data_IF_710014145847
#
_entry.id   IF_710014145847
#
_cell.length_a   1.000
_cell.length_b   1.000
_cell.length_c   1.000
_cell.angle_alpha   90.00
_cell.angle_beta   90.00
_cell.angle_gamma   90.00
#
_symmetry.space_group_name_H-M   'P 1'
#
loop_
_entity.id
_entity.type
_entity.pdbx_description
1 polymer ?
#
# COMPACT_ATOMS: atom_id res chain seq x y z
N UNK A 1 -17.79 3.06 -20.62
CA UNK A 1 -16.68 1.83 -20.03
C UNK A 1 -16.17 2.18 -18.91
N UNK A 2 -16.36 1.38 -17.82
CA UNK A 2 -15.30 1.31 -16.71
C UNK A 2 -14.08 0.45 -17.30
N UNK A 3 -12.74 1.40 -17.02
CA UNK A 3 -11.93 0.07 -17.57
C UNK A 3 -11.98 -0.66 -16.32
N UNK A 4 -11.69 -2.05 -17.22
CA UNK A 4 -11.42 -3.22 -16.26
C UNK A 4 -10.00 -3.00 -15.80
N UNK A 5 -10.68 -3.66 -14.59
CA UNK A 5 -9.18 -3.83 -13.58
C UNK A 5 -8.09 -4.85 -14.07
N UNK A 6 -6.85 -4.20 -13.49
CA UNK A 6 -5.40 -4.91 -13.82
C UNK A 6 -4.43 -4.78 -13.35
N UNK A 7 -3.46 -5.66 -12.99
CA UNK A 7 -2.31 -5.74 -12.43
C UNK A 7 -1.57 -5.03 -12.93
N UNK A 8 -1.01 -4.33 -11.67
CA UNK A 8 0.01 -3.28 -11.66
C UNK A 8 1.37 -4.12 -11.25
N UNK A 9 2.24 -4.50 -11.92
CA UNK A 9 3.78 -4.58 -12.17
C UNK A 9 4.62 -3.97 -12.34
N UNK A 10 5.83 -3.35 -11.70
CA UNK A 10 6.53 -2.33 -12.06
C UNK A 10 6.23 -0.96 -12.71
N UNK A 11 4.82 -0.55 -11.68
CA UNK A 11 4.47 1.09 -12.31
C UNK A 11 3.90 0.76 -13.55
N UNK A 12 3.45 -0.67 -13.64
CA UNK A 12 2.92 -0.54 -15.31
C UNK A 12 1.38 -1.62 -15.13
N UNK A 13 0.41 -0.79 -15.50
CA UNK A 13 -0.98 -1.44 -15.74
C UNK A 13 -0.79 -2.40 -16.72
N UNK A 14 -1.02 -3.73 -16.73
CA UNK A 14 -1.01 -4.93 -17.65
C UNK A 14 -2.40 -6.02 -17.03
N UNK A 15 -3.28 -6.44 -18.10
CA UNK A 15 -4.39 -7.29 -18.80
C UNK A 15 -3.41 -8.90 -18.27
N UNK A 16 -4.55 -9.55 -17.75
CA UNK A 16 -4.35 -10.92 -16.75
C UNK A 16 -5.47 -11.66 -18.64
N UNK A 17 -4.78 -12.94 -18.27
CA UNK A 17 -5.11 -13.68 -19.28
C UNK A 17 -6.42 -14.71 -18.53
N UNK A 18 -6.31 -14.41 -17.50
CA UNK A 18 -7.32 -15.29 -16.51
C UNK A 18 -8.14 -14.28 -15.49
N UNK A 19 -9.73 -14.39 -15.34
CA UNK A 19 -10.00 -13.24 -14.53
C UNK A 19 -10.69 -14.11 -13.86
N UNK A 20 -11.56 -13.41 -12.49
CA UNK A 20 -12.62 -14.37 -11.61
C UNK A 20 -13.93 -13.19 -11.50
N UNK A 21 -14.92 -13.89 -11.20
CA UNK A 21 -15.84 -13.09 -11.06
C UNK A 21 -15.88 -12.51 -9.45
N UNK A 22 -16.19 -11.06 -9.45
CA UNK A 22 -16.22 -10.21 -7.48
C UNK A 22 -17.62 -10.14 -7.54
N UNK A 23 -18.25 -11.17 -6.84
CA UNK A 23 -19.97 -10.94 -6.59
C UNK A 23 -19.94 -9.49 -5.11
N UNK A 24 -20.81 -8.60 -5.71
CA UNK A 24 -21.60 -8.14 -4.86
C UNK A 24 -22.36 -8.64 -3.72
N UNK A 25 -22.26 -8.47 -2.48
CA UNK A 25 -22.89 -9.33 -1.60
C UNK A 25 -24.38 -8.74 -1.53
N UNK A 26 -24.31 -7.44 -1.12
CA UNK A 26 -25.71 -7.07 -1.28
C UNK A 26 -26.71 -7.02 -2.18
N UNK A 27 -25.92 -7.30 -3.55
CA UNK A 27 -27.33 -8.04 -4.65
C UNK A 27 -27.22 -9.84 -5.00
N UNK A 28 -26.04 -9.93 -5.30
CA UNK A 28 -25.67 -11.62 -5.43
C UNK A 28 -25.63 -11.53 -6.71
N UNK A 29 -25.24 -10.11 -7.53
CA UNK A 29 -24.74 -10.35 -9.26
C UNK A 29 -23.44 -9.77 -9.07
N UNK A 30 -22.68 -10.22 -10.06
CA UNK A 30 -21.46 -10.03 -10.10
C UNK A 30 -21.15 -8.58 -11.39
N UNK A 31 -20.79 -7.92 -10.25
CA UNK A 31 -20.55 -6.46 -10.27
C UNK A 31 -18.86 -6.05 -11.19
N UNK A 32 -18.39 -6.92 -11.37
CA UNK A 32 -16.43 -6.92 -11.73
C UNK A 32 -16.21 -8.08 -11.85
N UNK A 33 -14.92 -7.94 -13.30
CA UNK A 33 -13.95 -9.31 -13.52
C UNK A 33 -13.24 -8.76 -13.19
N UNK A 34 -11.65 -9.54 -12.11
CA UNK A 34 -10.69 -9.30 -11.55
C UNK A 34 -10.08 -10.23 -12.37
N UNK A 35 -9.05 -9.46 -12.51
CA UNK A 35 -7.46 -10.44 -13.05
C UNK A 35 -7.38 -11.48 -11.83
N UNK A 36 -6.81 -12.62 -12.65
CA UNK A 36 -5.96 -13.36 -11.98
C UNK A 36 -4.94 -13.44 -12.18
N UNK A 37 -3.96 -13.36 -11.57
CA UNK A 37 -2.76 -13.55 -11.72
C UNK A 37 -2.15 -15.30 -11.50
N UNK A 38 -1.43 -15.78 -12.80
CA UNK A 38 -0.78 -17.08 -12.40
C UNK A 38 0.53 -16.66 -12.38
N UNK A 39 0.89 -17.97 -11.48
CA UNK A 39 2.75 -18.29 -11.66
C UNK A 39 3.88 -17.42 -12.09
N UNK A 40 3.36 -16.90 -13.29
CA UNK A 40 4.97 -15.98 -14.00
C UNK A 40 4.34 -14.42 -13.18
N UNK A 41 3.11 -14.16 -13.71
CA UNK A 41 2.82 -12.42 -13.26
C UNK A 41 3.53 -12.37 -11.83
N UNK A 42 3.00 -13.17 -10.40
CA UNK A 42 3.48 -13.25 -9.37
C UNK A 42 4.94 -13.25 -9.00
N UNK A 43 5.72 -14.16 -10.08
CA UNK A 43 6.85 -13.90 -9.88
C UNK A 43 7.79 -12.58 -10.86
N UNK A 44 6.98 -11.95 -11.67
CA UNK A 44 7.35 -10.79 -12.07
C UNK A 44 7.49 -9.41 -11.29
N UNK A 45 6.26 -9.62 -10.06
CA UNK A 45 5.76 -8.70 -9.74
C UNK A 45 6.80 -8.90 -8.03
N UNK A 46 6.82 -10.31 -7.45
CA UNK A 46 8.30 -10.17 -6.36
C UNK A 46 9.61 -9.72 -6.99
N UNK A 47 9.94 -10.28 -8.44
CA UNK A 47 11.30 -10.16 -8.77
C UNK A 47 11.65 -8.23 -8.99
N UNK A 48 10.09 -7.87 -9.70
CA UNK A 48 10.07 -5.88 -9.87
C UNK A 48 10.54 -5.63 -8.24
N UNK A 49 9.82 -6.06 -7.55
CA UNK A 49 9.66 -5.54 -6.01
C UNK A 49 10.80 -5.45 -5.47
N UNK A 50 11.47 -7.00 -5.30
CA UNK A 50 12.97 -7.34 -5.18
C UNK A 50 13.96 -6.31 -5.89
N UNK A 51 13.85 -5.93 -7.18
CA UNK A 51 14.44 -4.98 -7.58
C UNK A 51 14.44 -3.64 -7.05
N UNK A 52 13.48 -2.93 -7.26
CA UNK A 52 13.07 -1.94 -6.69
C UNK A 52 13.49 -1.67 -5.56
N UNK A 53 13.55 -2.57 -4.13
CA UNK A 53 13.58 -2.25 -3.15
C UNK A 53 15.00 -2.15 -3.06
N UNK A 54 16.30 -2.07 -3.81
CA UNK A 54 17.61 -2.18 -4.09
C UNK A 54 17.88 -1.02 -5.33
N UNK A 55 16.73 -0.70 -5.74
CA UNK A 55 17.10 0.44 -6.87
C UNK A 55 17.45 1.79 -6.07
N UNK A 56 18.51 2.75 -6.70
CA UNK A 56 18.98 4.39 -5.47
C UNK A 56 17.96 4.63 -5.69
N UNK A 57 17.31 4.66 -6.47
CA UNK A 57 16.15 5.92 -6.27
C UNK A 57 15.08 5.81 -4.78
N UNK A 58 15.31 4.08 -4.31
CA UNK A 58 14.29 4.00 -2.91
C UNK A 58 15.74 4.25 -2.10
N UNK A 59 16.74 3.26 -2.50
CA UNK A 59 17.76 3.09 -1.37
C UNK A 59 18.29 4.34 -0.57
N UNK A 60 18.57 5.02 -2.02
CA UNK A 60 19.69 6.10 -1.41
C UNK A 60 18.44 7.87 -0.75
N UNK A 61 16.90 7.10 -0.53
CA UNK A 61 16.06 7.94 -0.10
C UNK A 61 16.90 8.13 1.64
N UNK A 62 16.71 9.36 2.34
CA UNK A 62 16.61 9.41 3.38
C UNK A 62 15.21 9.12 4.21
N UNK A 63 15.23 9.15 5.56
CA UNK A 63 13.88 8.85 5.70
C UNK A 63 12.85 9.88 5.97
N UNK A 64 13.42 11.22 6.02
CA UNK A 64 12.48 12.09 5.41
C UNK A 64 11.70 12.16 4.25
N UNK A 65 12.29 11.58 3.01
CA UNK A 65 12.18 11.81 1.91
C UNK A 65 11.44 11.01 1.64
N UNK A 66 11.13 9.50 1.91
CA UNK A 66 10.21 8.38 2.43
C UNK A 66 8.96 8.90 3.03
N UNK A 67 9.13 9.90 4.18
CA UNK A 67 8.28 10.31 5.12
C UNK A 67 7.59 11.37 3.63
N UNK A 68 7.76 11.92 3.01
CA UNK A 68 7.23 12.97 2.05
C UNK A 68 6.82 12.26 0.87
N UNK A 69 6.82 10.76 0.46
CA UNK A 69 6.37 9.87 -0.58
C UNK A 69 5.24 9.26 0.83
N UNK A 70 4.76 9.07 1.50
CA UNK A 70 3.81 9.10 1.91
C UNK A 70 2.85 9.86 2.05
N UNK A 71 3.24 11.06 2.04
CA UNK A 71 2.38 12.11 2.58
C UNK A 71 1.59 11.90 1.31
N UNK A 72 2.22 12.21 0.16
CA UNK A 72 1.85 12.05 -1.23
C UNK A 72 0.78 11.46 -1.45
N UNK A 73 1.16 9.87 -0.89
CA UNK A 73 0.07 8.89 -1.30
C UNK A 73 -1.53 9.13 -0.25
N UNK A 74 -1.23 9.70 0.79
CA UNK A 74 -2.41 10.03 1.95
C UNK A 74 -2.79 11.21 1.37
N UNK A 75 -2.94 12.55 0.30
CA UNK A 75 -3.28 13.28 -0.86
C UNK A 75 -3.94 13.04 -1.61
N UNK A 76 -3.56 11.56 -2.48
CA UNK A 76 -4.16 10.46 -3.71
C UNK A 76 -4.84 9.68 -2.89
N UNK A 77 -5.32 9.24 -2.21
CA UNK A 77 -6.04 8.57 -1.58
C UNK A 77 -7.36 8.98 -0.84
N UNK A 78 -7.24 10.44 -0.34
CA UNK A 78 -8.23 11.43 0.39
C UNK A 78 -8.71 12.07 -0.99
N UNK A 79 -7.89 12.30 -2.13
CA UNK A 79 -8.72 12.81 -3.69
C UNK A 79 -9.29 11.72 -4.26
N UNK A 80 -9.10 10.37 -4.24
CA UNK A 80 -9.84 9.02 -4.58
C UNK A 80 -10.94 8.72 -4.22
N UNK A 81 -11.10 9.56 -2.14
CA UNK A 81 -11.88 8.87 -1.09
C UNK A 81 -13.40 8.21 -1.59
N UNK A 82 -13.92 8.91 -2.37
CA UNK A 82 -15.21 8.67 -2.73
C UNK A 82 -15.27 7.36 -3.65
N UNK A 83 -14.40 7.63 -4.70
CA UNK A 83 -14.35 6.15 -5.45
C UNK A 83 -13.84 4.78 -5.14
N UNK A 84 -12.70 5.00 -4.04
CA UNK A 84 -12.63 3.92 -3.13
C UNK A 84 -13.58 3.34 -2.54
N UNK A 85 -14.46 4.12 -1.76
CA UNK A 85 -15.26 3.70 -0.82
C UNK A 85 -16.42 3.37 -1.33
N UNK A 86 -16.34 3.82 -2.84
CA UNK A 86 -17.92 2.79 -3.39
C UNK A 86 -17.20 1.64 -3.85
N UNK A 87 -15.90 1.57 -4.27
CA UNK A 87 -15.54 -0.05 -5.12
C UNK A 87 -15.65 -0.98 -3.87
N UNK A 88 -14.88 -0.10 -2.54
CA UNK A 88 -14.84 -1.13 -1.23
C UNK A 88 -16.26 -1.56 -0.80
N UNK A 89 -17.14 -1.00 -1.19
CA UNK A 89 -18.63 -0.94 -0.32
C UNK A 89 -19.18 -2.25 -1.65
N UNK A 90 -19.13 -1.78 -2.66
CA UNK A 90 -19.65 -2.80 -3.85
C UNK A 90 -19.18 -4.38 -3.71
N UNK A 91 -17.42 -4.33 -3.22
CA UNK A 91 -16.83 -5.45 -3.25
C UNK A 91 -17.22 -6.66 -2.07
N UNK A 92 -17.64 -5.78 -0.83
CA UNK A 92 -17.04 -6.22 0.64
C UNK A 92 -19.07 -6.27 1.01
N UNK A 93 -20.12 -5.42 0.63
CA UNK A 93 -21.06 -5.55 1.30
C UNK A 93 -21.34 -4.21 2.25
N UNK A 94 -19.97 -3.78 2.32
CA UNK A 94 -20.10 -2.35 3.69
C UNK A 94 -20.68 -1.58 3.56
N UNK A 95 -21.29 -0.61 4.18
CA UNK A 95 -21.99 0.06 4.32
C UNK A 95 -21.44 1.64 3.73
N UNK A 96 -22.15 2.15 2.85
CA UNK A 96 -21.20 3.46 2.15
C UNK A 96 -20.80 4.40 3.49
N UNK A 97 -21.63 4.27 4.21
CA UNK A 97 -21.21 5.38 4.94
C UNK A 97 -19.74 4.93 6.38
N UNK A 98 -19.50 3.58 6.05
CA UNK A 98 -18.23 3.11 6.26
C UNK A 98 -17.32 3.18 6.20
N UNK A 99 -17.69 2.60 4.87
CA UNK A 99 -16.35 2.34 4.03
C UNK A 99 -15.75 4.07 3.66
N UNK A 100 -16.39 5.27 3.39
CA UNK A 100 -16.21 6.22 2.92
C UNK A 100 -15.34 7.10 4.41
N UNK A 101 -15.68 6.70 5.73
CA UNK A 101 -15.33 6.80 6.75
C UNK A 101 -13.88 6.26 6.86
N UNK A 102 -13.68 4.86 6.75
CA UNK A 102 -12.67 4.13 6.97
C UNK A 102 -11.38 4.71 5.48
N UNK A 103 -12.44 4.91 4.36
CA UNK A 103 -10.89 5.38 3.47
C UNK A 103 -10.29 6.91 4.31
N UNK A 104 -10.84 7.62 4.30
CA UNK A 104 -10.46 8.80 4.78
C UNK A 104 -9.91 8.53 6.16
N UNK A 105 -9.70 8.17 7.02
CA UNK A 105 -8.85 7.37 7.91
C UNK A 105 -8.08 6.69 8.07
N UNK A 106 -7.87 6.38 6.30
CA UNK A 106 -6.47 5.29 5.68
C UNK A 106 -5.83 7.04 5.37
N UNK A 107 -6.17 7.35 4.99
CA UNK A 107 -4.98 8.90 4.45
C UNK A 107 -4.53 9.51 5.62
N UNK A 108 -5.29 9.65 6.77
CA UNK A 108 -4.61 10.01 8.57
C UNK A 108 -3.75 9.24 8.72
N UNK A 109 -3.66 7.80 8.65
CA UNK A 109 -2.94 6.78 9.08
C UNK A 109 -1.69 6.96 8.39
N UNK A 110 -1.52 7.65 6.86
CA UNK A 110 -0.64 7.73 6.31
C UNK A 110 0.01 9.22 6.18
N UNK A 111 -0.62 9.65 6.75
CA UNK A 111 0.52 11.44 7.50
C UNK A 111 0.59 10.53 8.79
N UNK A 112 -0.05 10.14 9.12
CA UNK A 112 0.93 9.80 10.63
C UNK A 112 1.68 8.75 10.71
N UNK A 113 1.97 8.43 10.07
CA UNK A 113 3.68 7.14 9.47
C UNK A 113 4.62 8.02 8.78
N UNK A 114 3.44 9.25 7.82
CA UNK A 114 4.78 9.54 6.98
C UNK A 114 5.63 10.92 8.36
N UNK A 115 4.49 11.09 9.35
CA UNK A 115 5.14 12.32 10.29
C UNK A 115 6.26 11.56 11.78
N UNK A 116 6.55 10.39 11.60
CA UNK A 116 7.15 9.55 12.35
C UNK A 116 8.58 9.03 11.54
N UNK A 117 8.21 9.43 10.50
CA UNK A 117 9.32 8.27 9.36
C UNK A 117 10.50 8.68 9.78
N UNK A 118 10.90 9.94 10.19
CA UNK A 118 12.73 10.22 10.64
C UNK A 118 12.89 10.31 12.03
N UNK A 119 12.04 10.04 12.51
CA UNK A 119 11.63 9.79 14.37
C UNK A 119 12.12 8.09 14.81
N UNK A 120 12.32 7.47 14.25
CA UNK A 120 12.99 6.15 14.60
C UNK A 120 14.02 6.32 14.69
N UNK A 121 14.00 6.42 16.48
CA UNK A 121 15.50 6.17 17.14
C UNK A 121 16.03 5.12 17.17
N UNK A 122 17.15 4.87 18.05
CA UNK A 122 17.89 3.74 18.64
C UNK A 122 18.18 4.05 20.26
N UNK A 123 18.31 3.28 20.77
CA UNK A 123 18.63 2.97 22.22
C UNK A 123 19.91 2.91 22.77
N UNK A 124 20.34 3.71 23.71
CA UNK A 124 21.71 3.01 24.29
C UNK A 124 21.44 2.07 25.85
N UNK A 125 21.69 0.98 25.51
CA UNK A 125 21.57 -0.18 26.71
C UNK A 125 22.97 0.31 27.66
N UNK A 126 22.52 0.41 28.84
CA UNK A 126 23.17 0.00 30.24
C UNK A 126 23.97 -1.40 30.05
N UNK A 127 25.40 -1.77 30.12
CA UNK A 127 25.54 -3.39 30.51
C UNK A 127 26.87 -2.97 31.43
N UNK A 128 26.66 -4.20 32.15
CA UNK A 128 27.57 -4.41 33.35
C UNK A 128 28.65 -4.28 33.10
N UNK A 129 29.93 -3.59 32.41
CA UNK A 129 30.97 -3.79 31.79
C UNK A 129 31.52 -2.67 31.37
N UNK A 130 32.88 -1.92 32.43
CA UNK A 130 32.86 -0.17 32.31
C UNK A 130 33.87 -0.02 31.04
N UNK A 131 34.38 -1.04 30.39
CA UNK A 131 34.89 -0.65 29.35
C UNK A 131 34.32 -0.90 27.78
N UNK A 132 33.11 -1.17 27.88
CA UNK A 132 31.84 -1.46 26.82
C UNK A 132 30.93 -0.69 26.77
N UNK A 133 30.37 -0.38 25.27
CA UNK A 133 28.72 0.53 25.43
C UNK A 133 28.38 -0.82 24.31
N UNK A 134 27.33 -0.66 24.34
CA UNK A 134 26.18 -1.02 23.44
C UNK A 134 24.76 0.05 23.22
N UNK A 135 24.83 -0.34 21.95
CA UNK A 135 23.37 0.44 21.38
C UNK A 135 22.90 -0.15 20.28
N UNK A 136 21.55 0.38 20.48
CA UNK A 136 20.59 -0.61 18.99
C UNK A 136 20.73 0.84 18.02
N UNK A 137 20.97 0.57 16.82
CA UNK A 137 21.00 1.06 15.26
C UNK A 137 19.83 0.38 14.42
N UNK A 138 18.73 1.27 14.12
CA UNK A 138 17.60 1.53 13.34
C UNK A 138 17.97 1.76 11.90
#
# INVERSE_FOLDING_TARGET
MTAAFQLSINGQFESCAATFESINPATGEVWEHMPEAQTDEVNRAVQAASQALKAPEWAGLTASQRGKLLYKLADLIEKAAPQLAQIETSDTGKIIRETSSQIAYVAEYYRYYAGIADKLEGSFLPIDKADMQAWIVR
#
